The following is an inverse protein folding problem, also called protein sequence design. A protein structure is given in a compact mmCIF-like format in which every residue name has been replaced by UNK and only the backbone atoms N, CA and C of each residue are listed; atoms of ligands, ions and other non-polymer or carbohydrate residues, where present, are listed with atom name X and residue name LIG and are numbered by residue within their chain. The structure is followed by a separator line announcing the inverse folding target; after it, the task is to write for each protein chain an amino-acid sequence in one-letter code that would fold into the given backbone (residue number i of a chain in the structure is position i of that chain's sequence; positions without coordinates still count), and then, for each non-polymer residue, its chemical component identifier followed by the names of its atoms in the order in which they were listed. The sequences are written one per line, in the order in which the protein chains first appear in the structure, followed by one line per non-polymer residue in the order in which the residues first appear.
data_IF_268622078762
#
_entry.id   IF_268622078762
#
_cell.length_a   1.000
_cell.length_b   1.000
_cell.length_c   1.000
_cell.angle_alpha   90.00
_cell.angle_beta   90.00
_cell.angle_gamma   90.00
#
_symmetry.space_group_name_H-M   'P 1'
#
loop_
_entity.id
_entity.type
_entity.pdbx_description
1 polymer ?
#
# COMPACT_ATOMS: atom_id res chain seq x y z
N UNK A 1 13.28 0.01 -23.11
CA UNK A 1 13.09 0.20 -22.42
C UNK A 1 12.49 0.08 -21.82
N UNK A 2 12.69 0.01 -21.28
CA UNK A 2 12.54 -0.36 -20.20
C UNK A 2 12.12 -0.18 -19.46
N UNK A 3 12.00 -0.67 -18.62
CA UNK A 3 11.43 -1.21 -17.90
C UNK A 3 11.71 -0.72 -16.39
N UNK A 4 11.70 -0.62 -16.18
CA UNK A 4 11.91 0.02 -14.73
C UNK A 4 10.73 0.07 -14.38
N UNK A 5 9.86 -0.73 -15.26
CA UNK A 5 8.02 -0.85 -14.53
C UNK A 5 7.92 -1.67 -13.80
N UNK A 6 9.42 -2.29 -13.62
CA UNK A 6 9.23 -3.80 -12.82
C UNK A 6 9.49 -3.49 -11.31
N UNK A 7 10.19 -2.36 -11.25
CA UNK A 7 9.83 -1.32 -9.46
C UNK A 7 7.83 -1.06 -8.78
N UNK A 8 7.07 -1.53 -9.97
CA UNK A 8 5.75 -1.13 -9.63
C UNK A 8 4.85 -1.81 -9.74
N UNK A 9 5.43 -3.71 -9.74
CA UNK A 9 4.90 -4.86 -10.09
C UNK A 9 3.72 -4.83 -8.81
N UNK A 10 2.59 -4.72 -9.41
CA UNK A 10 1.72 -4.85 -8.53
C UNK A 10 0.80 -6.10 -8.48
N UNK A 11 0.80 -7.03 -8.21
CA UNK A 11 -0.52 -8.67 -8.02
C UNK A 11 -1.52 -8.78 -7.08
N UNK A 12 -2.65 -9.16 -7.70
CA UNK A 12 -3.43 -8.90 -6.90
C UNK A 12 -4.13 -10.00 -6.22
N UNK A 13 -4.32 -10.77 -5.74
CA UNK A 13 -4.55 -12.07 -5.01
C UNK A 13 -5.68 -12.53 -4.04
N UNK A 14 -6.01 -13.05 -3.85
CA UNK A 14 -6.81 -13.36 -2.55
C UNK A 14 -6.08 -13.82 -1.19
N UNK A 15 -6.95 -13.15 -0.31
CA UNK A 15 -6.28 -13.23 0.77
C UNK A 15 -6.08 -14.64 1.51
N UNK A 16 -4.63 -15.03 2.16
CA UNK A 16 -4.56 -16.16 2.45
C UNK A 16 -4.98 -16.77 3.44
N UNK A 17 -5.60 -17.93 3.81
CA UNK A 17 -6.03 -18.27 5.19
C UNK A 17 -5.83 -18.15 6.38
N UNK A 18 -3.88 -18.25 6.05
CA UNK A 18 -3.35 -18.16 7.48
C UNK A 18 -3.36 -16.33 8.14
N UNK A 19 -3.49 -15.81 7.26
CA UNK A 19 -3.84 -14.47 7.50
C UNK A 19 -5.08 -13.86 7.72
N UNK A 20 -6.05 -14.23 7.46
CA UNK A 20 -7.36 -13.81 7.26
C UNK A 20 -8.34 -13.96 9.07
N UNK A 21 -7.75 -13.03 9.51
CA UNK A 21 -8.23 -12.73 10.90
C UNK A 21 -8.21 -11.25 11.11
N UNK A 22 -8.84 -10.72 12.20
CA UNK A 22 -9.94 -9.08 11.47
C UNK A 22 -8.52 -8.42 12.58
N UNK A 23 -8.51 -7.34 12.31
CA UNK A 23 -7.38 -6.46 12.63
C UNK A 23 -8.04 -5.03 13.56
N UNK A 24 -7.77 -5.49 14.68
CA UNK A 24 -8.98 -4.39 15.83
C UNK A 24 -10.42 -4.64 15.61
N UNK A 25 -10.95 -3.84 15.05
CA UNK A 25 -12.18 -3.75 14.42
C UNK A 25 -12.66 -3.42 13.21
N UNK A 26 -12.10 -3.78 12.43
CA UNK A 26 -11.86 -4.20 10.93
C UNK A 26 -11.65 -5.21 10.75
N UNK A 27 -12.85 -5.82 9.49
CA UNK A 27 -12.96 -6.99 9.21
C UNK A 27 -12.24 -7.21 7.87
N UNK A 28 -11.49 -8.16 7.70
CA UNK A 28 -11.38 -8.63 6.48
C UNK A 28 -12.15 -9.34 5.61
N UNK A 29 -12.55 -9.18 4.62
CA UNK A 29 -13.62 -9.32 3.25
C UNK A 29 -12.57 -10.68 2.36
N UNK A 30 -13.01 -12.00 2.37
CA UNK A 30 -12.04 -12.45 1.62
C UNK A 30 -12.18 -12.78 0.27
N UNK A 31 -13.64 -12.06 0.22
CA UNK A 31 -13.63 -11.82 -1.55
C UNK A 31 -13.54 -10.55 -2.31
N UNK A 32 -12.32 -10.09 -1.31
CA UNK A 32 -11.66 -8.67 -2.16
C UNK A 32 -10.37 -9.07 -2.76
N UNK A 33 -10.10 -8.81 -3.41
CA UNK A 33 -8.29 -9.26 -3.79
C UNK A 33 -7.55 -8.57 -3.13
N UNK A 34 -6.46 -8.50 -2.79
CA UNK A 34 -5.44 -7.91 -2.24
C UNK A 34 -4.01 -7.03 -2.83
N UNK A 35 -4.06 -5.87 -3.26
CA UNK A 35 -3.06 -6.01 -4.20
C UNK A 35 -1.68 -6.13 -2.95
N UNK A 36 -0.80 -7.08 -3.91
CA UNK A 36 0.40 -7.04 -2.88
C UNK A 36 1.73 -6.40 -3.98
N UNK A 37 2.71 -5.67 -3.23
CA UNK A 37 3.83 -5.14 -4.22
C UNK A 37 5.00 -5.92 -3.77
N UNK A 38 5.30 -6.77 -5.56
CA UNK A 38 6.45 -7.38 -5.50
C UNK A 38 7.73 -6.87 -5.16
N UNK A 39 8.90 -7.56 -4.39
CA UNK A 39 9.95 -6.36 -4.40
C UNK A 39 10.79 -6.41 -5.78
N UNK A 40 11.91 -5.52 -6.06
CA UNK A 40 12.34 -5.47 -6.89
C UNK A 40 13.16 -6.61 -7.53
N UNK A 41 13.53 -7.09 -8.18
CA UNK A 41 14.49 -8.59 -8.86
C UNK A 41 13.72 -9.98 -8.54
N UNK A 42 12.82 -9.72 -8.04
CA UNK A 42 11.65 -11.02 -7.67
C UNK A 42 10.77 -11.25 -9.07
N UNK A 43 10.90 -12.15 -9.36
CA UNK A 43 10.55 -13.11 -10.53
C UNK A 43 9.18 -13.00 -10.36
N UNK A 44 8.69 -13.85 -9.02
CA UNK A 44 7.30 -14.42 -8.59
C UNK A 44 7.24 -14.22 -7.24
N UNK A 45 6.02 -14.15 -6.85
CA UNK A 45 5.33 -14.22 -5.05
C UNK A 45 5.56 -15.60 -4.56
N UNK A 46 6.42 -15.28 -3.63
CA UNK A 46 5.99 -17.09 -2.87
C UNK A 46 5.40 -16.56 -1.72
N UNK A 47 4.09 -17.15 -1.60
CA UNK A 47 2.86 -17.10 -0.49
C UNK A 47 4.08 -17.09 1.02
N UNK A 48 4.44 -18.08 1.19
CA UNK A 48 5.44 -18.06 2.39
C UNK A 48 5.96 -16.83 2.95
N UNK A 49 6.48 -16.00 1.49
CA UNK A 49 7.32 -14.97 2.16
C UNK A 49 6.33 -13.56 2.18
N UNK A 50 4.89 -13.79 1.99
CA UNK A 50 4.29 -12.41 2.28
C UNK A 50 3.68 -11.77 3.18
N UNK A 51 3.76 -10.99 2.99
CA UNK A 51 4.44 -9.87 4.41
C UNK A 51 2.68 -9.05 4.52
N UNK A 52 2.31 -7.95 5.84
CA UNK A 52 2.04 -7.23 5.54
C UNK A 52 1.85 -6.06 4.91
N UNK A 53 3.59 -5.88 5.27
CA UNK A 53 3.86 -4.84 4.48
C UNK A 53 3.82 -4.68 2.92
N UNK A 54 4.13 -5.98 2.11
CA UNK A 54 4.12 -6.20 0.59
C UNK A 54 2.42 -5.52 0.46
N UNK A 55 1.43 -6.09 1.59
CA UNK A 55 0.22 -5.50 0.97
C UNK A 55 -0.55 -4.42 1.42
N UNK A 56 0.47 -3.64 2.64
CA UNK A 56 -0.02 -2.08 2.61
C UNK A 56 0.61 -1.56 1.77
N UNK A 57 1.91 -1.96 1.32
CA UNK A 57 2.40 -0.80 0.32
C UNK A 57 1.92 -0.77 -0.76
N UNK A 58 1.14 -2.40 -1.55
CA UNK A 58 0.63 -2.36 -2.74
C UNK A 58 -1.34 -1.55 -2.49
N UNK A 59 -1.33 -1.38 -1.23
CA UNK A 59 -3.29 -1.08 -1.40
C UNK A 59 -2.69 0.49 -1.58
N UNK A 60 -1.41 0.83 -0.56
CA UNK A 60 -1.20 2.54 -0.84
C UNK A 60 -1.12 2.75 -2.21
N UNK A 61 -0.42 2.26 -3.30
CA UNK A 61 0.13 1.89 -4.51
C UNK A 61 -0.96 2.67 -4.96
N UNK A 62 -2.04 2.10 -4.88
CA UNK A 62 -3.76 1.46 -6.18
C UNK A 62 -4.24 2.60 -5.63
N UNK A 63 -4.13 3.01 -3.91
CA UNK A 63 -5.10 4.64 -3.85
C UNK A 63 -4.78 5.39 -3.95
N UNK A 64 -2.89 5.35 -4.19
CA UNK A 64 -2.53 6.72 -4.92
C UNK A 64 -2.82 7.25 -6.08
N UNK A 65 -2.52 5.92 -6.66
CA UNK A 65 -2.67 6.06 -8.22
C UNK A 65 -4.33 6.39 -8.56
N UNK A 66 -5.12 5.69 -8.00
CA UNK A 66 -6.57 6.01 -8.30
C UNK A 66 -7.41 5.52 -6.82
N UNK A 67 -7.71 7.16 -6.36
CA UNK A 67 -8.34 7.60 -5.28
C UNK A 67 -9.79 6.77 -5.30
N UNK A 68 -10.26 6.51 -6.88
CA UNK A 68 -11.28 6.00 -6.76
C UNK A 68 -12.15 4.80 -7.64
N UNK A 69 -11.01 4.09 -7.35
CA UNK A 69 -10.70 2.33 -7.37
C UNK A 69 -11.56 2.11 -6.78
N UNK A 70 -12.56 0.90 -7.37
CA UNK A 70 -13.60 -0.10 -7.09
C UNK A 70 -13.36 -0.18 -5.25
N UNK A 71 -12.56 -0.78 -4.98
CA UNK A 71 -12.33 -0.88 -3.79
C UNK A 71 -11.29 -0.03 -2.93
N UNK A 72 -11.35 0.80 -3.23
CA UNK A 72 -10.28 1.92 -2.78
C UNK A 72 -10.34 2.09 -0.90
N UNK A 73 -11.92 2.18 -0.48
CA UNK A 73 -12.62 2.59 0.88
C UNK A 73 -11.88 1.10 1.41
N UNK A 74 -12.21 0.23 0.64
CA UNK A 74 -11.69 -1.43 1.89
C UNK A 74 -10.45 -1.01 2.00
N UNK A 75 -9.44 -0.60 0.70
CA UNK A 75 -8.00 -0.86 1.13
C UNK A 75 -7.94 0.76 2.00
N UNK A 76 -8.30 1.37 2.04
CA UNK A 76 -7.91 2.97 3.16
C UNK A 76 -7.93 2.29 4.60
N UNK A 77 -9.37 1.63 4.76
CA UNK A 77 -9.76 0.99 6.02
C UNK A 77 -8.63 0.01 6.43
N UNK A 78 -8.27 -0.86 5.80
CA UNK A 78 -7.81 -1.80 6.07
C UNK A 78 -5.92 -1.29 6.57
N UNK A 79 -5.50 -0.60 5.54
CA UNK A 79 -4.31 0.47 6.13
C UNK A 79 -4.59 0.75 7.29
N UNK A 80 -4.99 1.68 7.55
CA UNK A 80 -5.47 2.42 8.71
C UNK A 80 -5.55 1.39 10.25
N UNK A 81 -6.23 0.12 9.55
CA UNK A 81 -6.48 -0.46 10.79
C UNK A 81 -5.15 -1.02 11.29
N UNK A 82 -4.28 -1.31 10.51
CA UNK A 82 -2.52 -1.94 10.38
C UNK A 82 -1.73 -0.85 10.83
N UNK A 83 -2.15 -0.22 10.66
CA UNK A 83 -1.03 0.88 10.49
C UNK A 83 -1.59 2.31 11.31
N UNK A 84 -1.98 2.33 12.39
CA UNK A 84 -3.29 3.79 12.30
C UNK A 84 -2.71 4.87 13.18
N UNK A 85 -1.21 5.07 12.58
CA UNK A 85 -0.24 6.16 13.00
C UNK A 85 -0.01 6.75 11.61
N UNK A 86 -0.54 5.95 10.39
CA UNK A 86 -0.15 6.36 9.17
C UNK A 86 0.09 7.81 8.68
N UNK A 87 -1.19 8.51 9.05
CA UNK A 87 -1.14 9.71 8.75
C UNK A 87 0.22 10.72 9.23
N UNK A 88 0.56 10.78 10.68
CA UNK A 88 1.34 11.19 11.25
C UNK A 88 2.40 11.01 10.74
N UNK A 89 2.82 9.33 10.45
CA UNK A 89 4.40 8.88 10.21
C UNK A 89 4.49 9.71 8.74
N UNK A 90 3.70 9.34 7.45
CA UNK A 90 3.65 9.71 6.90
C UNK A 90 3.72 11.36 6.28
N UNK A 91 3.09 12.25 7.31
CA UNK A 91 3.15 13.56 6.72
C UNK A 91 4.68 13.96 7.54
N UNK A 92 5.48 13.02 8.14
CA UNK A 92 6.60 13.48 8.75
C UNK A 92 7.76 13.04 7.80
N UNK A 93 7.79 11.90 7.71
CA UNK A 93 8.12 11.45 6.30
C UNK A 93 8.42 12.69 5.04
N UNK A 94 7.63 13.25 4.71
CA UNK A 94 7.14 13.72 3.31
C UNK A 94 8.17 15.68 4.01
N UNK A 95 7.54 15.85 4.88
CA UNK A 95 8.36 17.10 5.78
C UNK A 95 9.56 16.58 5.11
N UNK A 96 10.25 15.58 6.22
CA UNK A 96 11.54 15.57 6.35
C UNK A 96 12.55 14.98 4.90
N UNK A 97 11.79 14.37 3.64
CA UNK A 97 12.26 14.10 2.74
C UNK A 97 12.55 15.89 1.86
N UNK A 98 11.29 16.51 2.00
CA UNK A 98 11.27 17.62 1.36
C UNK A 98 12.63 19.07 2.06
N UNK A 99 12.98 18.69 3.24
CA UNK A 99 14.04 19.66 3.83
C UNK A 99 15.16 18.84 3.14
N UNK A 100 15.69 17.89 2.86
CA UNK A 100 16.63 17.00 2.56
C UNK A 100 16.81 17.43 0.95
N UNK A 101 15.72 17.97 0.42
CA UNK A 101 16.15 17.75 -1.17
C UNK A 101 15.30 17.29 -1.86
N UNK A 102 14.81 15.77 -1.06
CA UNK A 102 14.62 14.40 -1.75
C UNK A 102 12.79 14.99 -2.23
N UNK A 103 12.70 15.52 -3.14
CA UNK A 103 11.48 15.97 -3.38
C UNK A 103 10.66 15.19 -4.06
N UNK A 104 11.50 14.32 -4.90
CA UNK A 104 10.69 13.00 -5.48
C UNK A 104 9.72 11.92 -4.99
N UNK A 105 10.69 11.30 -3.46
CA UNK A 105 10.49 10.36 -2.89
C UNK A 105 9.20 11.51 -1.91
N UNK A 106 9.50 12.87 -1.51
CA UNK A 106 8.32 13.86 -0.73
C UNK A 106 7.26 13.74 -1.85
N UNK A 107 7.03 13.95 -2.82
CA UNK A 107 5.81 13.63 -3.90
C UNK A 107 5.00 12.45 -3.84
N UNK A 108 5.78 11.42 -3.99
CA UNK A 108 5.58 10.05 -3.54
C UNK A 108 4.48 10.04 -2.46
N UNK A 109 5.11 10.37 -1.22
CA UNK A 109 4.38 10.26 0.48
C UNK A 109 3.33 10.67 0.30
N UNK A 110 3.78 12.14 -0.50
CA UNK A 110 1.95 13.53 -0.64
C UNK A 110 0.89 12.65 -0.98
N UNK A 111 1.09 11.70 -2.72
CA UNK A 111 0.41 11.30 -3.52
C UNK A 111 -0.11 10.28 -2.50
N UNK A 112 0.84 9.71 -1.55
CA UNK A 112 0.10 8.25 -0.94
C UNK A 112 -0.89 8.87 0.43
N UNK A 113 -0.71 9.54 0.74
CA UNK A 113 -1.41 10.24 1.91
C UNK A 113 -2.75 10.91 1.28
N UNK A 114 -2.57 11.14 -0.13
CA UNK A 114 -4.10 11.92 -0.51
C UNK A 114 -4.71 10.88 -1.51
N UNK A 115 -4.26 9.98 -1.70
CA UNK A 115 -4.88 8.44 -1.78
C UNK A 115 -5.75 7.81 -0.58
N UNK A 116 -4.84 8.23 0.48
CA UNK A 116 -5.51 7.28 2.32
C UNK A 116 -6.96 8.15 2.26
N UNK A 117 -6.16 9.32 2.50
CA UNK A 117 -7.26 10.22 3.12
C UNK A 117 -7.42 11.60 2.18
N UNK A 118 -8.24 11.35 1.10
CA UNK A 118 -9.33 12.21 0.48
C UNK A 118 -10.17 12.99 0.86
N UNK A 119 -10.06 14.50 0.20
CA UNK A 119 -10.53 15.63 1.04
C UNK A 119 -11.54 16.38 -0.04
#
# INVERSE_FOLDING_TARGET
MNDNRSEDRIVFLSVPESIRRDVGDFKIDPSIPIPVEIPPGSDKLILEDLSWEMMISGMIKVVARDPEAEDADYYRSFVVAVKPDILAEFTEAAILKSRNGDFALALEILAALRGLFPT
#
